data_IF_330584498532
#
_entry.id   IF_330584498532
#
_cell.length_a   1.000
_cell.length_b   1.000
_cell.length_c   1.000
_cell.angle_alpha   90.00
_cell.angle_beta   90.00
_cell.angle_gamma   90.00
#
_symmetry.space_group_name_H-M   'P 1'
#
loop_
_entity.id
_entity.type
_entity.pdbx_description
1 polymer ?
#
# COMPACT_ATOMS: atom_id res chain seq x y z
N UNK A 1 4.98 -41.50 -23.81
CA UNK A 1 4.58 -41.59 -22.56
C UNK A 1 3.79 -40.17 -21.92
N UNK A 2 2.70 -40.50 -21.33
CA UNK A 2 2.14 -39.00 -21.18
C UNK A 2 2.64 -38.69 -19.94
N UNK A 3 2.41 -36.96 -19.21
CA UNK A 3 3.64 -36.58 -18.23
C UNK A 3 3.01 -37.44 -17.34
N UNK A 4 1.37 -38.03 -16.94
CA UNK A 4 1.07 -38.64 -15.23
C UNK A 4 1.95 -39.78 -15.75
N UNK A 5 2.03 -40.98 -17.09
CA UNK A 5 3.08 -41.85 -16.87
C UNK A 5 4.03 -41.57 -16.39
N UNK A 6 4.88 -40.68 -17.15
CA UNK A 6 5.72 -40.17 -17.06
C UNK A 6 6.18 -40.01 -14.81
N UNK A 7 5.76 -38.85 -14.82
CA UNK A 7 5.55 -38.70 -12.88
C UNK A 7 5.88 -39.57 -12.12
N UNK A 8 4.65 -41.08 -12.71
CA UNK A 8 4.56 -41.97 -11.95
C UNK A 8 5.86 -43.05 -12.17
N UNK A 9 6.47 -43.49 -13.17
CA UNK A 9 7.72 -43.58 -13.55
C UNK A 9 8.54 -43.32 -12.87
N UNK A 10 9.29 -41.73 -12.66
CA UNK A 10 9.69 -41.17 -11.62
C UNK A 10 9.65 -41.65 -10.39
N UNK A 11 8.92 -41.61 -9.79
CA UNK A 11 8.21 -41.48 -8.23
C UNK A 11 8.36 -43.29 -8.38
N UNK A 12 8.09 -44.26 -9.17
CA UNK A 12 8.74 -45.38 -9.28
C UNK A 12 10.19 -46.05 -9.23
N UNK A 13 10.98 -45.05 -9.28
CA UNK A 13 12.19 -45.12 -9.66
C UNK A 13 12.74 -46.32 -10.83
N UNK A 14 11.49 -45.80 -11.72
CA UNK A 14 11.73 -46.78 -13.22
C UNK A 14 12.42 -45.40 -14.11
N UNK A 15 12.28 -44.23 -14.30
CA UNK A 15 12.74 -43.41 -14.65
C UNK A 15 13.66 -42.56 -13.48
N UNK A 16 15.03 -41.72 -14.01
CA UNK A 16 15.81 -40.84 -13.44
C UNK A 16 14.60 -39.48 -13.48
N UNK A 17 14.80 -38.77 -12.67
CA UNK A 17 14.76 -37.09 -12.67
C UNK A 17 15.10 -36.49 -13.94
N UNK A 18 16.23 -36.72 -13.91
CA UNK A 18 16.95 -36.32 -15.19
C UNK A 18 16.22 -36.48 -16.41
N UNK A 19 16.31 -37.61 -16.96
CA UNK A 19 15.56 -38.24 -18.02
C UNK A 19 14.36 -37.80 -18.20
N UNK A 20 13.11 -37.69 -17.31
CA UNK A 20 11.99 -37.28 -17.04
C UNK A 20 12.23 -35.75 -17.06
N UNK A 21 13.12 -35.04 -17.02
CA UNK A 21 12.69 -33.39 -16.95
C UNK A 21 13.08 -33.27 -19.21
N UNK A 22 14.29 -33.73 -19.37
CA UNK A 22 14.02 -34.22 -20.88
C UNK A 22 12.92 -34.60 -21.66
N UNK A 23 12.35 -35.34 -21.40
CA UNK A 23 11.18 -36.03 -21.90
C UNK A 23 10.12 -34.86 -21.30
N UNK A 24 9.76 -33.99 -20.15
CA UNK A 24 9.29 -32.98 -19.77
C UNK A 24 9.40 -31.76 -21.11
N UNK A 25 10.50 -31.65 -21.25
CA UNK A 25 11.10 -30.40 -22.22
C UNK A 25 10.57 -30.39 -23.67
N UNK A 26 10.10 -31.74 -24.22
CA UNK A 26 9.91 -32.03 -25.48
C UNK A 26 7.92 -31.31 -25.71
N UNK A 27 7.60 -31.82 -24.49
CA UNK A 27 6.02 -31.04 -24.02
C UNK A 27 6.05 -29.57 -24.14
N UNK A 28 6.22 -29.03 -23.16
CA UNK A 28 6.71 -27.77 -22.47
C UNK A 28 5.51 -27.63 -21.67
N UNK A 29 4.85 -28.25 -20.90
CA UNK A 29 3.98 -28.87 -19.87
C UNK A 29 4.63 -28.28 -18.51
N UNK A 30 3.77 -26.97 -18.00
CA UNK A 30 4.04 -26.09 -17.41
C UNK A 30 3.82 -26.44 -16.05
N UNK A 31 2.41 -27.62 -15.76
CA UNK A 31 1.81 -28.01 -14.63
C UNK A 31 2.70 -29.31 -14.54
N UNK A 32 3.13 -30.47 -15.37
CA UNK A 32 4.02 -31.20 -15.56
C UNK A 32 5.33 -31.53 -14.92
N UNK A 33 6.24 -30.07 -15.25
CA UNK A 33 7.14 -29.23 -14.84
C UNK A 33 7.52 -29.22 -12.88
N UNK A 34 5.82 -27.86 -13.01
CA UNK A 34 5.69 -28.08 -11.32
C UNK A 34 5.25 -28.85 -10.73
N UNK A 35 4.98 -30.04 -10.81
CA UNK A 35 5.07 -31.20 -10.37
C UNK A 35 5.63 -31.55 -10.18
N UNK A 36 6.45 -31.99 -11.48
CA UNK A 36 7.86 -32.80 -11.09
C UNK A 36 9.04 -31.97 -10.09
N UNK A 37 8.90 -30.70 -10.23
CA UNK A 37 9.83 -29.92 -9.18
C UNK A 37 9.42 -29.92 -7.73
N UNK A 38 8.11 -30.55 -7.43
CA UNK A 38 7.49 -30.24 -6.33
C UNK A 38 7.50 -32.02 -5.37
N UNK A 39 7.61 -33.15 -6.32
CA UNK A 39 7.61 -34.22 -5.70
C UNK A 39 8.82 -35.11 -6.51
N UNK A 40 9.52 -34.86 -7.03
CA UNK A 40 10.60 -35.58 -8.07
C UNK A 40 11.99 -35.70 -6.61
N UNK A 41 12.29 -36.62 -6.14
CA UNK A 41 13.24 -36.96 -5.27
C UNK A 41 14.46 -36.90 -5.97
N UNK A 42 15.73 -35.58 -5.67
CA UNK A 42 16.86 -35.62 -6.42
C UNK A 42 16.57 -34.77 -7.60
N UNK A 43 15.64 -33.67 -8.27
CA UNK A 43 15.20 -33.29 -8.85
C UNK A 43 16.40 -32.01 -9.02
N UNK A 44 17.11 -32.05 -10.28
CA UNK A 44 17.93 -30.47 -10.17
C UNK A 44 17.22 -28.59 -10.65
N UNK A 45 16.07 -28.73 -10.09
CA UNK A 45 15.34 -27.61 -9.42
C UNK A 45 15.72 -26.51 -10.38
N UNK A 46 17.43 -25.98 -10.04
CA UNK A 46 17.49 -24.93 -11.51
C UNK A 46 17.11 -25.53 -12.77
N UNK A 47 17.53 -26.67 -13.76
CA UNK A 47 16.73 -26.83 -14.68
C UNK A 47 15.23 -27.10 -14.85
N UNK A 48 15.08 -27.52 -13.78
CA UNK A 48 13.22 -26.90 -14.06
C UNK A 48 12.82 -26.07 -13.86
N UNK A 49 13.75 -24.87 -12.97
CA UNK A 49 13.31 -23.77 -13.19
C UNK A 49 13.46 -23.00 -14.87
N UNK A 50 14.48 -23.12 -15.41
CA UNK A 50 14.72 -22.98 -16.83
C UNK A 50 13.75 -23.42 -17.71
N UNK A 51 13.38 -24.24 -17.55
CA UNK A 51 12.33 -25.25 -18.44
C UNK A 51 10.98 -24.79 -18.07
N UNK A 52 10.71 -24.38 -16.91
CA UNK A 52 9.51 -24.06 -16.23
C UNK A 52 9.68 -22.51 -16.97
N UNK A 53 10.72 -21.67 -16.82
CA UNK A 53 10.44 -20.25 -17.50
C UNK A 53 10.33 -20.27 -18.89
N UNK A 54 10.95 -21.02 -19.54
CA UNK A 54 10.81 -21.49 -21.23
C UNK A 54 9.28 -21.57 -21.63
N UNK A 55 8.35 -22.25 -20.95
CA UNK A 55 7.27 -22.18 -20.52
C UNK A 55 5.80 -20.95 -20.51
N UNK A 56 6.89 -19.59 -20.29
CA UNK A 56 6.02 -18.15 -20.08
C UNK A 56 4.88 -18.51 -19.25
N UNK A 57 4.65 -19.95 -18.41
CA UNK A 57 3.59 -19.57 -17.67
C UNK A 57 3.95 -18.95 -16.54
N UNK A 58 3.07 -17.97 -16.08
CA UNK A 58 3.00 -17.02 -14.76
C UNK A 58 2.51 -17.72 -13.69
N UNK A 59 1.64 -18.18 -13.55
CA UNK A 59 0.88 -18.85 -12.60
C UNK A 59 1.78 -20.17 -12.24
N UNK A 60 2.38 -21.15 -12.45
CA UNK A 60 2.76 -22.28 -12.41
C UNK A 60 4.19 -21.77 -11.84
N UNK A 61 5.01 -20.70 -12.31
CA UNK A 61 6.26 -19.80 -12.13
C UNK A 61 5.54 -19.34 -10.43
N UNK A 62 4.88 -18.95 -10.33
CA UNK A 62 4.91 -18.16 -8.65
C UNK A 62 4.49 -19.45 -7.63
N UNK A 63 3.93 -20.72 -8.46
CA UNK A 63 3.64 -21.79 -7.23
C UNK A 63 4.81 -22.49 -7.50
N UNK A 64 5.89 -22.58 -8.38
CA UNK A 64 7.45 -23.00 -7.96
C UNK A 64 8.01 -22.60 -6.87
N UNK A 65 7.31 -20.85 -6.87
CA UNK A 65 8.14 -20.59 -5.48
C UNK A 65 7.92 -20.62 -4.17
N UNK A 66 6.63 -21.09 -4.30
CA UNK A 66 5.54 -21.09 -2.85
C UNK A 66 6.11 -23.19 -2.62
N UNK A 67 6.10 -24.06 -3.72
CA UNK A 67 6.13 -25.15 -3.13
C UNK A 67 7.24 -26.17 -3.40
N UNK A 68 8.63 -25.37 -4.21
CA UNK A 68 9.48 -26.09 -4.63
C UNK A 68 10.69 -26.28 -3.56
N UNK A 69 11.14 -27.36 -2.67
CA UNK A 69 12.11 -26.86 -1.86
C UNK A 69 13.45 -26.66 -1.57
N UNK A 70 13.87 -25.85 -3.12
CA UNK A 70 14.99 -25.66 -3.49
C UNK A 70 14.98 -25.07 -4.26
N UNK A 71 14.07 -23.93 -4.77
CA UNK A 71 14.16 -23.23 -5.53
C UNK A 71 14.88 -21.82 -5.35
N UNK A 72 15.33 -21.17 -6.80
CA UNK A 72 16.31 -20.04 -6.76
C UNK A 72 15.05 -18.55 -6.98
N UNK A 73 14.69 -18.22 -5.78
CA UNK A 73 13.88 -17.09 -5.76
C UNK A 73 14.15 -15.94 -6.90
N UNK A 74 15.60 -15.43 -6.69
CA UNK A 74 15.60 -14.17 -7.22
C UNK A 74 15.46 -14.78 -8.88
N UNK A 75 15.68 -15.95 -9.16
CA UNK A 75 15.51 -15.99 -10.83
C UNK A 75 14.51 -16.20 -11.50
N UNK A 76 13.87 -17.18 -10.32
CA UNK A 76 12.18 -17.02 -10.61
C UNK A 76 11.24 -16.06 -10.29
N UNK A 77 11.66 -15.13 -9.74
CA UNK A 77 11.48 -13.70 -9.60
C UNK A 77 11.51 -12.23 -10.87
N UNK A 78 12.78 -12.59 -11.15
CA UNK A 78 13.32 -12.31 -12.62
C UNK A 78 12.58 -12.76 -13.82
N UNK A 79 12.01 -14.09 -13.49
CA UNK A 79 11.47 -14.52 -14.73
C UNK A 79 9.71 -13.75 -14.98
N UNK A 80 9.74 -13.53 -13.67
CA UNK A 80 8.04 -13.68 -13.44
C UNK A 80 7.60 -11.84 -13.68
N UNK A 81 9.38 -10.99 -13.77
CA UNK A 81 9.15 -9.91 -14.31
C UNK A 81 9.46 -9.91 -15.16
N UNK A 82 10.00 -10.98 -15.60
CA UNK A 82 9.93 -10.74 -17.45
C UNK A 82 8.79 -10.98 -18.09
N UNK A 83 8.13 -11.48 -17.57
CA UNK A 83 6.75 -12.54 -17.96
C UNK A 83 5.75 -11.12 -17.72
N UNK A 84 6.00 -9.77 -17.34
CA UNK A 84 5.08 -8.50 -17.22
C UNK A 84 3.60 -8.74 -16.51
N UNK A 85 3.95 -9.80 -15.69
CA UNK A 85 2.59 -10.36 -15.07
C UNK A 85 2.60 -9.50 -13.41
N UNK A 86 1.43 -8.50 -13.93
CA UNK A 86 1.48 -7.80 -12.27
C UNK A 86 0.76 -8.52 -11.20
N UNK A 87 -0.03 -9.75 -11.56
CA UNK A 87 -0.88 -10.14 -10.14
C UNK A 87 0.22 -11.11 -9.82
N UNK A 88 1.01 -12.23 -10.40
CA UNK A 88 1.94 -12.95 -10.01
C UNK A 88 3.23 -12.17 -9.31
N UNK A 89 3.38 -10.91 -10.01
CA UNK A 89 4.63 -10.04 -9.45
C UNK A 89 4.18 -9.79 -8.00
N UNK A 90 3.01 -9.43 -7.83
CA UNK A 90 2.21 -8.51 -6.30
C UNK A 90 2.34 -10.50 -5.57
N UNK A 91 1.48 -11.07 -5.79
CA UNK A 91 1.71 -12.78 -5.39
C UNK A 91 2.89 -12.94 -5.04
N UNK A 92 3.45 -12.80 -5.52
CA UNK A 92 5.11 -13.73 -5.58
C UNK A 92 5.96 -12.57 -4.25
N UNK A 93 5.87 -10.87 -4.09
CA UNK A 93 5.96 -9.97 -3.05
C UNK A 93 5.79 -10.06 -1.21
N UNK A 94 4.60 -10.76 -2.03
CA UNK A 94 3.57 -11.02 -0.45
C UNK A 94 4.28 -12.32 0.38
N UNK A 95 4.50 -13.80 -0.39
CA UNK A 95 4.31 -14.81 0.03
C UNK A 95 5.61 -15.67 0.08
N UNK A 96 6.66 -15.13 -0.94
CA UNK A 96 7.86 -15.77 -1.04
C UNK A 96 8.75 -15.46 -0.36
N UNK A 97 9.46 -15.99 0.39
CA UNK A 97 10.45 -15.68 1.55
C UNK A 97 11.45 -14.72 1.25
N UNK A 98 11.89 -14.76 -0.19
CA UNK A 98 13.47 -14.34 -0.69
C UNK A 98 12.73 -13.53 -1.92
N UNK A 99 11.57 -12.30 -2.44
CA UNK A 99 11.49 -11.57 -3.11
C UNK A 99 12.02 -10.34 -3.00
N UNK A 100 12.49 -10.05 -4.30
CA UNK A 100 13.29 -8.37 -4.39
C UNK A 100 11.90 -7.18 -4.06
N UNK A 101 11.63 -6.82 -3.52
CA UNK A 101 10.27 -5.96 -3.44
C UNK A 101 10.78 -4.72 -4.13
N UNK A 102 12.02 -4.69 -4.09
CA UNK A 102 12.28 -3.19 -4.94
C UNK A 102 12.14 -3.43 -6.55
N UNK A 103 12.82 -4.56 -6.85
CA UNK A 103 12.42 -5.03 -8.08
C UNK A 103 11.12 -5.17 -8.82
N UNK A 104 10.64 -5.77 -7.72
CA UNK A 104 9.10 -5.90 -8.14
C UNK A 104 8.01 -4.59 -8.35
N UNK A 105 8.39 -3.68 -7.63
CA UNK A 105 7.51 -2.13 -7.47
C UNK A 105 8.11 -1.83 -9.26
N UNK A 106 9.38 -1.62 -9.00
CA UNK A 106 10.01 -1.37 -10.29
C UNK A 106 9.55 -1.95 -11.30
N UNK A 107 9.14 -3.34 -11.63
CA UNK A 107 7.94 -4.05 -12.47
C UNK A 107 7.04 -3.11 -12.78
N UNK A 108 6.33 -3.49 -11.62
CA UNK A 108 4.49 -3.03 -11.30
C UNK A 108 4.57 -1.31 -11.40
N UNK A 109 5.50 -0.72 -11.59
CA UNK A 109 5.76 0.86 -11.70
C UNK A 109 5.64 0.53 -13.60
N UNK A 110 6.70 -0.03 -14.11
CA UNK A 110 6.32 -0.36 -15.77
C UNK A 110 5.63 -0.42 -16.01
N UNK A 111 4.70 -1.49 -15.35
CA UNK A 111 3.57 -2.23 -16.35
C UNK A 111 2.62 -1.10 -16.24
N UNK A 112 2.36 -0.36 -15.22
CA UNK A 112 1.37 1.28 -14.35
C UNK A 112 0.51 0.57 -14.05
N UNK A 113 0.55 -0.19 -13.24
CA UNK A 113 -0.11 -0.92 -12.57
C UNK A 113 -0.41 -0.36 -11.08
N UNK A 114 -1.34 1.00 -11.18
CA UNK A 114 -1.15 1.24 -9.97
C UNK A 114 -2.37 0.58 -8.70
N UNK A 115 -2.83 -0.07 -9.25
CA UNK A 115 -3.58 -1.50 -8.33
C UNK A 115 -2.85 -1.70 -7.21
N UNK A 116 -1.81 -2.75 -8.14
CA UNK A 116 -0.73 -3.33 -7.49
C UNK A 116 0.31 -2.95 -7.00
N UNK A 117 0.43 -1.73 -7.37
CA UNK A 117 1.39 -0.95 -6.30
C UNK A 117 1.06 -0.41 -5.21
N UNK A 118 -0.60 -0.09 -4.81
CA UNK A 118 -0.94 0.50 -4.31
C UNK A 118 -1.46 -0.91 -2.85
N UNK A 119 -1.58 -1.61 -3.51
CA UNK A 119 -1.81 -3.26 -2.12
C UNK A 119 -0.89 -4.02 -1.96
N UNK A 120 0.99 -4.09 -2.92
CA UNK A 120 1.56 -4.13 -2.29
C UNK A 120 2.62 -3.41 -1.40
N UNK A 121 2.13 -2.16 -1.23
CA UNK A 121 2.01 -0.82 0.08
C UNK A 121 0.96 -1.35 1.34
N UNK A 122 0.38 -2.36 0.92
CA UNK A 122 -0.40 -3.02 2.17
C UNK A 122 0.33 -4.53 2.51
N UNK A 123 0.47 -5.12 1.92
CA UNK A 123 0.85 -6.59 1.52
C UNK A 123 2.46 -6.77 1.64
N UNK A 124 3.37 -6.07 1.55
CA UNK A 124 4.70 -6.44 1.28
C UNK A 124 5.74 -5.91 2.53
N UNK A 125 6.19 -6.93 3.22
CA UNK A 125 6.04 -6.49 4.54
C UNK A 125 7.74 -5.17 4.53
N UNK A 126 8.45 -5.48 3.42
CA UNK A 126 9.80 -4.30 3.15
C UNK A 126 9.55 -3.65 1.53
N UNK A 127 8.15 -2.66 1.75
CA UNK A 127 7.69 -1.37 0.65
C UNK A 127 8.22 -0.69 1.07
N UNK A 128 8.99 0.05 0.26
CA UNK A 128 9.53 1.11 -0.30
C UNK A 128 8.46 2.09 -0.26
N UNK A 129 7.67 3.05 1.07
CA UNK A 129 6.49 3.61 0.14
C UNK A 129 6.67 5.04 -0.09
N UNK A 130 8.11 5.48 0.07
CA UNK A 130 8.49 6.96 -0.80
C UNK A 130 8.57 6.56 -1.53
N UNK A 131 9.67 5.22 -2.63
CA UNK A 131 8.89 4.93 -3.64
C UNK A 131 7.35 4.78 -4.49
N UNK A 132 6.80 4.24 -3.58
CA UNK A 132 5.46 3.38 -4.09
C UNK A 132 4.60 4.71 -4.69
N UNK A 133 4.88 6.15 -3.04
CA UNK A 133 4.11 7.05 -3.59
C UNK A 133 4.71 7.76 -4.65
N UNK A 134 5.40 7.57 -4.92
CA UNK A 134 6.06 8.40 -5.96
C UNK A 134 5.55 7.69 -7.58
N UNK A 135 5.62 6.30 -7.61
CA UNK A 135 4.96 5.62 -8.46
C UNK A 135 3.76 6.30 -8.64
N UNK A 136 2.67 5.61 -7.45
CA UNK A 136 1.49 6.37 -7.41
C UNK A 136 0.94 8.26 -8.30
N UNK A 137 2.08 8.57 -8.11
CA UNK A 137 1.85 9.96 -8.20
C UNK A 137 2.35 10.27 -9.86
N UNK A 138 3.20 9.64 -10.02
CA UNK A 138 3.44 9.80 -11.84
C UNK A 138 2.55 8.93 -12.54
N UNK A 139 1.98 8.11 -11.97
CA UNK A 139 1.19 7.32 -12.69
C UNK A 139 -0.19 8.05 -12.86
N UNK A 140 -0.65 8.70 -11.54
CA UNK A 140 -1.49 9.79 -11.51
C UNK A 140 -2.58 9.26 -11.52
N UNK A 141 -2.61 8.25 -10.73
CA UNK A 141 -4.62 7.48 -10.91
C UNK A 141 -5.08 8.05 -9.09
N UNK A 142 -5.82 9.06 -9.45
CA UNK A 142 -6.56 9.80 -7.93
C UNK A 142 -6.92 8.28 -6.48
N UNK A 143 -7.89 7.72 -7.82
CA UNK A 143 -8.31 6.39 -6.87
C UNK A 143 -6.96 5.93 -5.87
N UNK A 144 -6.01 5.28 -6.33
CA UNK A 144 -5.02 4.36 -5.77
C UNK A 144 -4.23 5.42 -4.76
N UNK A 145 -4.13 6.84 -5.34
CA UNK A 145 -2.97 7.80 -4.91
C UNK A 145 -4.19 7.89 -3.46
N UNK A 146 -5.57 8.26 -3.16
CA UNK A 146 -6.25 8.56 -2.31
C UNK A 146 -6.26 7.67 -0.95
N UNK A 147 -6.51 6.11 -1.86
CA UNK A 147 -6.34 4.91 -1.17
C UNK A 147 -5.12 4.54 -0.13
N UNK A 148 -4.10 5.05 -0.87
CA UNK A 148 -2.70 5.06 -0.27
C UNK A 148 -2.82 5.50 0.93
N UNK A 149 -3.21 7.63 1.04
CA UNK A 149 -3.30 8.23 1.86
C UNK A 149 -4.43 7.62 3.71
N UNK A 150 -5.26 6.23 2.64
CA UNK A 150 -5.94 5.85 3.55
C UNK A 150 -5.66 4.75 4.45
N UNK A 151 -4.49 3.93 3.91
CA UNK A 151 -4.10 2.35 4.42
C UNK A 151 -2.68 2.64 4.68
N UNK A 152 -2.20 3.32 3.98
CA UNK A 152 -0.39 2.86 3.97
C UNK A 152 -0.38 3.53 5.74
N UNK A 153 0.46 3.03 6.25
CA UNK A 153 1.48 3.44 7.75
C UNK A 153 2.25 3.99 7.57
N UNK A 154 2.79 4.32 6.32
CA UNK A 154 3.65 5.69 5.89
C UNK A 154 3.31 6.10 4.47
N UNK A 155 2.50 7.46 4.67
CA UNK A 155 2.17 8.09 4.05
C UNK A 155 2.96 9.56 4.42
N UNK A 156 3.71 10.48 2.80
CA UNK A 156 3.23 12.13 2.73
C UNK A 156 2.12 12.69 2.60
N UNK A 157 1.37 12.91 3.10
CA UNK A 157 0.28 13.70 3.18
C UNK A 157 0.65 15.04 2.40
N UNK A 158 1.80 15.45 2.18
CA UNK A 158 2.04 16.73 1.25
C UNK A 158 2.14 16.73 -0.24
N UNK A 159 2.93 15.81 -0.48
CA UNK A 159 3.68 14.80 -1.79
C UNK A 159 2.07 14.27 -2.47
N UNK A 160 1.27 13.14 -1.47
CA UNK A 160 -0.23 12.89 -1.72
C UNK A 160 -1.17 14.24 -2.38
N UNK A 161 -0.77 15.11 -1.23
CA UNK A 161 -2.31 15.93 -1.65
C UNK A 161 -1.78 16.95 -3.35
N UNK A 162 -0.33 17.13 -3.21
CA UNK A 162 -0.06 17.36 -4.41
C UNK A 162 -0.24 16.95 -5.47
N UNK A 163 -0.02 15.29 -5.94
CA UNK A 163 0.21 14.26 -6.45
C UNK A 163 -1.62 14.27 -7.17
N UNK A 164 -2.73 14.25 -5.80
CA UNK A 164 -3.97 14.13 -6.06
C UNK A 164 -4.75 15.80 -6.63
N UNK A 165 -4.04 16.40 -6.23
CA UNK A 165 -4.45 17.75 -6.95
C UNK A 165 -4.16 17.54 -8.52
N UNK A 166 -2.60 17.62 -8.64
CA UNK A 166 -2.60 17.33 -10.05
C UNK A 166 -3.38 16.38 -10.97
N UNK A 167 -4.28 14.80 -10.46
CA UNK A 167 -5.03 14.41 -11.05
C UNK A 167 -6.47 15.17 -11.22
N UNK A 168 -6.85 16.71 -10.73
CA UNK A 168 -8.00 17.26 -10.99
C UNK A 168 -9.26 16.52 -10.91
N UNK A 169 -9.03 15.15 -10.22
CA UNK A 169 -10.58 14.38 -9.72
C UNK A 169 -10.61 14.88 -8.16
N UNK A 170 -11.94 15.79 -8.45
CA UNK A 170 -12.59 16.45 -7.52
C UNK A 170 -13.32 15.37 -6.37
N UNK A 171 -13.77 14.05 -6.79
CA UNK A 171 -14.45 13.20 -6.07
C UNK A 171 -13.23 12.55 -5.07
N UNK A 172 -11.81 12.32 -5.20
CA UNK A 172 -11.49 11.95 -4.66
C UNK A 172 -10.65 13.04 -3.65
N UNK A 173 -10.41 13.92 -4.44
CA UNK A 173 -10.22 15.25 -3.22
C UNK A 173 -11.08 15.07 -2.34
N UNK A 174 -12.23 15.77 -2.57
CA UNK A 174 -13.26 15.68 -1.46
C UNK A 174 -12.94 14.94 -0.22
N UNK A 175 -13.34 13.88 -1.03
CA UNK A 175 -13.21 12.47 -0.37
C UNK A 175 -11.51 12.33 0.69
N UNK A 176 -10.50 12.74 0.30
CA UNK A 176 -9.36 12.91 0.96
C UNK A 176 -9.70 13.88 1.96
N UNK A 177 -10.22 15.30 1.53
CA UNK A 177 -10.53 15.71 2.77
C UNK A 177 -11.27 15.76 4.17
N UNK A 178 -12.21 14.72 3.87
CA UNK A 178 -13.06 14.08 4.84
C UNK A 178 -12.00 13.23 5.72
N UNK A 179 -11.04 12.16 5.18
CA UNK A 179 -10.17 11.18 5.74
C UNK A 179 -8.98 11.65 6.24
N UNK A 180 -8.23 12.06 5.09
CA UNK A 180 -6.97 12.59 5.70
C UNK A 180 -6.76 13.75 6.55
N UNK A 181 -5.62 13.34 7.85
CA UNK A 181 -5.10 14.00 8.66
C UNK A 181 -4.66 15.55 8.47
N UNK A 182 -3.32 15.22 7.66
CA UNK A 182 -2.80 16.98 7.24
C UNK A 182 -3.62 17.48 5.42
N UNK A 183 -5.03 16.74 5.55
CA UNK A 183 -4.92 17.66 4.08
C UNK A 183 -5.61 19.19 3.96
N UNK A 184 -4.89 19.92 3.15
CA UNK A 184 -5.03 21.27 2.30
C UNK A 184 -6.37 21.74 2.31
N UNK A 185 -7.45 21.84 2.75
CA UNK A 185 -8.81 22.05 2.48
C UNK A 185 -9.07 23.26 1.55
N UNK A 186 -7.78 24.37 1.95
CA UNK A 186 -7.50 25.60 1.15
C UNK A 186 -7.39 25.29 -0.35
N UNK A 187 -6.54 24.75 -1.01
CA UNK A 187 -5.81 24.37 -2.03
C UNK A 187 -7.39 23.35 -3.16
N UNK A 188 -7.61 22.48 -2.22
CA UNK A 188 -8.61 21.62 -2.81
C UNK A 188 -10.06 22.21 -3.08
N UNK A 189 -10.46 23.59 -2.23
CA UNK A 189 -11.66 24.35 -2.51
C UNK A 189 -11.26 25.24 -3.90
N UNK A 190 -9.81 25.84 -3.45
CA UNK A 190 -9.46 26.90 -5.01
C UNK A 190 -9.81 26.16 -6.41
N UNK A 191 -9.28 24.66 -6.66
CA UNK A 191 -9.75 23.64 -7.66
C UNK A 191 -11.58 23.70 -7.82
N UNK A 192 -12.06 23.75 -6.74
CA UNK A 192 -13.61 23.14 -7.15
C UNK A 192 -13.94 24.36 -7.67
N UNK A 193 -13.52 25.69 -7.15
CA UNK A 193 -14.02 27.10 -7.57
C UNK A 193 -13.58 27.31 -8.94
N UNK A 194 -12.01 26.92 -9.48
CA UNK A 194 -11.76 26.68 -10.58
C UNK A 194 -12.49 25.85 -11.65
N UNK A 195 -13.01 25.26 -11.08
CA UNK A 195 -14.10 24.08 -12.04
C UNK A 195 -15.31 24.23 -11.96
N UNK A 196 -15.68 25.80 -12.70
CA UNK A 196 -17.02 26.17 -12.18
C UNK A 196 -18.31 25.25 -12.36
N UNK A 197 -18.58 24.51 -13.22
CA UNK A 197 -19.44 23.11 -13.99
C UNK A 197 -18.93 22.30 -12.81
N UNK A 198 -18.22 21.53 -12.78
CA UNK A 198 -18.03 20.31 -11.81
C UNK A 198 -17.64 19.81 -10.75
N UNK A 199 -17.03 21.16 -10.57
CA UNK A 199 -16.76 21.44 -8.72
C UNK A 199 -18.10 22.19 -8.10
N UNK A 200 -19.38 22.81 -8.97
CA UNK A 200 -20.62 22.90 -8.04
C UNK A 200 -21.07 21.75 -7.18
N UNK A 201 -21.23 20.48 -7.66
CA UNK A 201 -21.79 19.55 -6.91
C UNK A 201 -20.59 19.30 -5.63
N UNK A 202 -19.33 19.21 -5.93
CA UNK A 202 -18.59 19.24 -4.77
C UNK A 202 -18.68 20.19 -3.44
N UNK A 203 -18.34 21.63 -4.38
CA UNK A 203 -18.66 22.81 -3.40
C UNK A 203 -19.80 22.54 -2.43
N UNK A 204 -21.17 22.34 -3.00
CA UNK A 204 -22.05 22.35 -2.30
C UNK A 204 -21.95 20.63 -1.12
N UNK A 205 -21.66 19.16 -1.42
CA UNK A 205 -21.11 18.81 -0.98
C UNK A 205 -20.32 19.22 0.50
N UNK A 206 -19.07 19.73 0.05
CA UNK A 206 -18.61 20.16 1.58
C UNK A 206 -18.60 21.60 2.02
N UNK A 207 -19.63 22.23 1.68
CA UNK A 207 -20.39 23.17 2.74
C UNK A 207 -21.58 22.40 3.82
N UNK A 208 -21.80 20.94 3.42
CA UNK A 208 -22.90 20.16 3.80
C UNK A 208 -22.08 19.50 5.12
N UNK A 209 -20.64 18.89 4.28
CA UNK A 209 -19.97 18.03 5.68
C UNK A 209 -19.35 18.69 6.43
N UNK A 210 -19.67 18.52 7.82
CA UNK A 210 -18.66 18.78 9.10
C UNK A 210 -17.77 19.34 8.87
N UNK A 211 -16.82 18.46 8.60
CA UNK A 211 -15.33 18.34 8.73
C UNK A 211 -15.15 19.90 7.63
N UNK A 212 -15.15 19.55 6.55
CA UNK A 212 -15.24 21.04 5.30
C UNK A 212 -16.07 22.20 5.68
N UNK A 213 -16.86 22.02 6.06
CA UNK A 213 -17.62 23.62 6.41
C UNK A 213 -16.52 24.26 7.62
N UNK A 214 -16.07 23.06 8.76
CA UNK A 214 -15.43 23.71 9.64
C UNK A 214 -14.01 24.44 9.32
N UNK A 215 -13.07 23.83 8.35
CA UNK A 215 -12.16 24.37 7.52
C UNK A 215 -12.41 25.48 6.85
N UNK A 216 -13.42 25.73 6.29
CA UNK A 216 -13.96 26.97 5.27
C UNK A 216 -14.25 28.04 6.07
N UNK A 217 -15.22 27.36 7.11
CA UNK A 217 -15.37 28.80 8.14
C UNK A 217 -14.27 29.45 8.69
N UNK A 218 -13.15 28.90 9.08
CA UNK A 218 -12.19 29.40 9.53
C UNK A 218 -11.34 30.41 8.53
N UNK A 219 -11.21 29.81 7.03
CA UNK A 219 -10.65 30.71 6.44
C UNK A 219 -11.50 31.62 5.74
N UNK A 220 -12.80 31.95 5.38
CA UNK A 220 -13.45 32.47 5.61
C UNK A 220 -13.65 33.81 6.42
N UNK A 221 -13.35 33.34 7.72
CA UNK A 221 -12.89 34.44 8.86
C UNK A 221 -11.97 34.92 8.98
N UNK A 222 -10.67 34.59 8.33
CA UNK A 222 -9.59 34.91 8.45
C UNK A 222 -9.58 35.83 7.29
N UNK A 223 -10.24 35.68 6.14
CA UNK A 223 -10.29 36.36 4.85
C UNK A 223 -11.02 38.06 5.61
N UNK A 224 -12.24 37.93 5.92
CA UNK A 224 -13.00 38.94 6.38
C UNK A 224 -12.40 39.77 7.59
N UNK A 225 -11.44 39.24 7.91
CA UNK A 225 -10.58 40.17 9.02
C UNK A 225 -11.32 39.58 10.47
N UNK A 226 -12.33 38.98 10.54
CA UNK A 226 -12.54 38.39 11.68
C UNK A 226 -11.41 37.43 12.96
N UNK A 227 -11.12 37.98 13.10
CA UNK A 227 -10.17 36.98 14.19
C UNK A 227 -10.71 36.42 15.43
N UNK A 228 -10.45 35.24 15.66
CA UNK A 228 -11.79 34.30 16.68
C UNK A 228 -10.86 34.84 18.13
N UNK A 229 -11.97 35.51 18.84
CA UNK A 229 -12.06 35.88 20.22
C UNK A 229 -11.05 34.18 20.56
N UNK A 230 -10.15 34.87 21.13
CA UNK A 230 -9.30 33.79 21.89
C UNK A 230 -10.61 33.46 23.07
N UNK A 231 -10.30 31.64 22.93
CA UNK A 231 -11.59 31.40 23.87
C UNK A 231 -10.42 32.08 25.82
N UNK A 232 -12.06 32.97 25.84
CA UNK A 232 -11.50 33.71 27.49
C UNK A 232 -11.33 32.21 28.61
N UNK A 233 -10.01 32.05 28.59
CA UNK A 233 -9.72 31.35 30.24
C UNK A 233 -10.37 32.58 30.89
N UNK A 234 -11.49 32.03 31.47
CA UNK A 234 -11.74 32.88 32.38
C UNK A 234 -11.30 32.63 33.66
N UNK A 235 -10.34 33.19 33.75
CA UNK A 235 -9.23 33.60 34.96
C UNK A 235 -10.60 33.70 36.45
N UNK A 236 -10.83 32.29 36.63
CA UNK A 236 -11.85 32.42 38.01
C UNK A 236 -11.00 33.39 39.07
N UNK A 237 -11.44 34.43 38.99
CA UNK A 237 -10.65 35.08 40.64
C UNK A 237 -11.30 34.04 41.90
N UNK A 238 -10.32 33.87 42.63
CA UNK A 238 -10.48 33.43 43.79
C UNK A 238 -11.69 34.52 44.64
N UNK A 239 -12.91 34.47 45.28
CA UNK A 239 -13.12 35.34 45.99
C UNK A 239 -12.62 36.12 46.97
N UNK A 240 -12.31 37.47 46.62
CA UNK A 240 -12.24 38.41 48.29
C UNK A 240 -12.50 37.83 49.38
N UNK A 241 -11.40 37.73 50.34
CA UNK A 241 -11.73 37.47 51.89
C UNK A 241 -11.79 38.80 52.55
N UNK A 242 -13.63 38.76 52.52
CA UNK A 242 -13.79 40.03 53.78
C UNK A 242 -13.51 39.51 55.17
N UNK A 243 -13.24 40.50 56.03
CA UNK A 243 -12.35 40.95 57.13
C UNK A 243 -12.81 39.88 58.42
N UNK A 244 -12.75 39.13 58.95
CA UNK A 244 -12.83 38.81 60.01
C UNK A 244 -13.90 38.25 61.01
N UNK A 245 -13.83 37.36 61.76
CA UNK A 245 -14.05 36.73 62.97
C UNK A 245 -14.21 35.56 63.87
N UNK A 246 -12.99 35.59 64.57
CA UNK A 246 -12.69 34.30 65.71
C UNK A 246 -13.10 32.50 65.52
N UNK A 247 -11.96 31.84 65.92
CA UNK A 247 -12.08 30.54 66.60
C UNK A 247 -10.64 30.29 66.76
N UNK A 248 -9.97 31.08 68.35
CA UNK A 248 -8.56 30.10 68.48
C UNK A 248 -9.34 28.54 68.83
N UNK A 249 -7.87 27.61 69.21
CA UNK A 249 -6.98 27.62 70.07
C UNK A 249 -6.06 26.72 69.67
N UNK A 250 -4.76 27.17 70.11
CA UNK A 250 -3.31 25.94 71.10
C UNK A 250 -2.76 25.22 70.11
N UNK A 251 -1.60 25.47 70.51
CA UNK A 251 0.03 24.84 69.22
C UNK A 251 0.19 23.43 70.42
N UNK A 252 1.02 23.34 70.96
CA UNK A 252 2.70 23.89 70.02
C UNK A 252 3.54 22.47 69.77
N UNK A 253 4.83 22.85 69.04
CA UNK A 253 6.27 22.57 69.08
C UNK A 253 6.71 21.74 68.21
N UNK A 254 7.72 22.40 67.41
CA UNK A 254 8.12 21.90 66.25
C UNK A 254 9.67 20.78 67.10
N UNK A 255 10.26 19.77 66.83
CA UNK A 255 11.18 19.02 67.27
C UNK A 255 12.45 19.87 66.56
N UNK A 256 13.74 20.60 67.68
CA UNK A 256 15.14 20.14 67.25
C UNK A 256 15.45 20.18 68.93
#
# INVERSE_FOLDING_TARGET
>A
MNPSDLHRAVMQGQCSPEKGLEILDRFADAEALFLAGRYWPGLNHEKALDLLTATRDAFFLYRAGLYWPKINHPKAAEALISLKDGASIHKAGRAWKSFDTKAGLDALFSLKDSRRIYYAGNDWKDFDFKKGQKALAILGDAAFIFYAGCHWRNFDFTKGMQALLATGNLNYLFQAGKRWQNFNHAAAWDLFEKQIRDGAPWRAKALEDPKWKKHLLRRFKKQCGMEPMGDGKEKKHPPERGPGRWEIHFGPKDPA
#
